data_IF_856110292693
#
_entry.id   IF_856110292693
#
_cell.length_a   1.000
_cell.length_b   1.000
_cell.length_c   1.000
_cell.angle_alpha   90.00
_cell.angle_beta   90.00
_cell.angle_gamma   90.00
#
_symmetry.space_group_name_H-M   'P 1'
#
loop_
_entity.id
_entity.type
_entity.pdbx_description
1 polymer ?
#
# COMPACT_ATOMS: atom_id res chain seq x y z
N UNK A 1 14.65 16.96 11.79
CA UNK A 1 13.72 16.02 11.78
C UNK A 1 12.83 17.24 11.36
N UNK A 2 12.24 17.28 10.04
CA UNK A 2 11.16 18.39 9.79
C UNK A 2 9.64 17.79 9.83
N UNK A 3 8.51 18.50 10.36
CA UNK A 3 7.61 17.95 9.95
C UNK A 3 6.74 16.88 9.34
N UNK A 4 7.18 17.54 8.08
CA UNK A 4 6.93 16.39 6.96
C UNK A 4 7.87 15.00 7.21
N UNK A 5 9.03 15.19 6.76
CA UNK A 5 9.91 14.18 7.05
C UNK A 5 9.51 13.25 8.18
N UNK A 6 8.64 13.64 9.07
CA UNK A 6 8.24 12.38 10.33
C UNK A 6 6.91 12.23 9.71
N UNK A 7 6.63 12.83 9.26
CA UNK A 7 4.80 12.27 8.52
C UNK A 7 4.82 11.36 7.56
N UNK A 8 6.07 11.47 6.95
CA UNK A 8 6.39 10.50 5.96
C UNK A 8 7.16 9.20 6.68
N UNK A 9 7.92 9.41 7.49
CA UNK A 9 8.34 8.10 8.65
C UNK A 9 7.15 7.56 9.43
N UNK A 10 6.33 8.24 9.64
CA UNK A 10 5.03 7.74 10.20
C UNK A 10 4.33 6.97 9.14
N UNK A 11 4.15 7.30 7.63
CA UNK A 11 3.11 6.78 7.08
C UNK A 11 4.02 5.43 6.28
N UNK A 12 5.47 5.34 6.15
CA UNK A 12 6.22 4.10 6.34
C UNK A 12 5.43 3.12 7.28
N UNK A 13 5.80 3.58 8.08
CA UNK A 13 5.16 2.40 9.77
C UNK A 13 3.89 1.91 9.50
N UNK A 14 3.07 3.10 8.78
CA UNK A 14 1.59 2.76 9.07
C UNK A 14 1.36 1.70 7.91
N UNK A 15 2.03 1.85 6.57
CA UNK A 15 2.04 1.18 5.32
C UNK A 15 2.47 -0.26 6.10
N UNK A 16 3.81 -0.24 6.57
CA UNK A 16 4.44 -2.07 6.88
C UNK A 16 3.12 -2.91 8.09
N UNK A 17 2.37 -1.75 8.68
CA UNK A 17 1.90 -2.51 10.15
C UNK A 17 0.30 -3.07 9.58
N UNK A 18 -0.14 -2.25 8.41
CA UNK A 18 -1.42 -2.70 7.31
C UNK A 18 -0.50 -4.57 6.31
N UNK A 19 0.15 -3.79 5.85
CA UNK A 19 0.73 -5.16 5.21
C UNK A 19 1.07 -6.64 5.79
N UNK A 20 1.48 -6.07 7.47
CA UNK A 20 1.72 -7.12 8.60
C UNK A 20 0.33 -7.53 8.88
N UNK A 21 -0.27 -7.04 9.23
CA UNK A 21 -1.85 -7.23 9.34
C UNK A 21 -2.50 -7.86 8.62
N UNK A 22 -2.53 -7.44 7.41
CA UNK A 22 -3.24 -8.28 6.51
C UNK A 22 -2.56 -9.73 6.17
N UNK A 23 -1.17 -9.98 6.45
CA UNK A 23 -0.72 -10.84 6.30
C UNK A 23 -1.08 -12.11 7.33
N UNK A 24 -1.06 -12.01 8.69
CA UNK A 24 -1.64 -12.17 9.41
C UNK A 24 -2.74 -12.65 9.35
N UNK A 25 -3.80 -12.12 8.94
CA UNK A 25 -5.16 -12.52 8.69
C UNK A 25 -4.91 -13.66 7.92
N UNK A 26 -4.33 -13.25 6.71
CA UNK A 26 -4.02 -14.13 5.66
C UNK A 26 -3.80 -15.66 5.85
N UNK A 27 -2.97 -15.79 7.29
CA UNK A 27 -2.22 -16.83 7.42
C UNK A 27 -3.39 -17.90 8.46
N UNK A 28 -4.11 -16.24 9.73
CA UNK A 28 -5.13 -17.16 10.37
C UNK A 28 -6.21 -18.02 9.56
N UNK A 29 -6.47 -17.30 8.37
CA UNK A 29 -7.42 -17.98 7.67
C UNK A 29 -6.90 -19.69 6.50
N UNK A 30 -5.81 -19.64 6.65
CA UNK A 30 -4.99 -20.79 5.89
C UNK A 30 -5.01 -21.17 7.44
N UNK A 31 -4.95 -21.24 8.69
CA UNK A 31 -4.72 -22.23 9.33
C UNK A 31 -6.69 -22.83 9.98
N UNK A 32 -6.88 -21.78 9.83
CA UNK A 32 -8.72 -22.09 9.91
C UNK A 32 -9.42 -23.48 8.73
N UNK A 33 -9.25 -23.03 7.64
CA UNK A 33 -9.15 -23.93 6.53
C UNK A 33 -8.30 -25.40 6.46
N UNK A 34 -7.17 -25.12 7.03
CA UNK A 34 -6.39 -26.67 7.28
C UNK A 34 -6.80 -27.39 8.68
N UNK A 35 -7.48 -27.01 9.46
CA UNK A 35 -8.42 -27.29 10.75
C UNK A 35 -9.71 -27.78 10.43
N UNK A 36 -10.17 -27.53 8.73
CA UNK A 36 -11.15 -28.06 8.42
C UNK A 36 -12.55 -26.72 9.01
N UNK A 37 -12.54 -25.78 9.37
CA UNK A 37 -13.09 -24.72 10.33
C UNK A 37 -13.40 -23.39 9.58
N UNK A 38 -12.65 -23.67 8.43
CA UNK A 38 -13.17 -22.50 7.46
C UNK A 38 -13.00 -22.60 6.31
N UNK A 39 -13.77 -21.47 4.94
CA UNK A 39 -13.40 -21.62 3.75
C UNK A 39 -12.24 -21.45 3.09
N UNK A 40 -12.28 -22.31 2.05
CA UNK A 40 -10.94 -22.59 0.73
C UNK A 40 -9.98 -20.94 0.66
N UNK A 41 -8.74 -20.60 0.92
CA UNK A 41 -8.01 -19.68 0.99
C UNK A 41 -8.32 -19.22 -0.59
N UNK A 42 -8.29 -17.97 -1.65
CA UNK A 42 -8.50 -17.59 -2.69
C UNK A 42 -7.06 -16.79 -2.79
N UNK A 43 -6.97 -17.27 -4.50
CA UNK A 43 -5.36 -16.71 -4.85
C UNK A 43 -5.88 -15.04 -5.13
N UNK A 44 -6.89 -14.37 -4.31
CA UNK A 44 -7.14 -13.17 -4.47
C UNK A 44 -7.10 -12.41 -2.96
N UNK A 45 -6.51 -13.72 -1.76
CA UNK A 45 -6.33 -12.97 -0.95
C UNK A 45 -4.75 -12.78 -0.54
N UNK A 46 -4.19 -12.98 -1.53
CA UNK A 46 -2.89 -12.44 -1.93
C UNK A 46 -2.49 -11.25 -1.56
N UNK A 47 -1.79 -10.65 -0.22
CA UNK A 47 -0.92 -9.53 -0.13
C UNK A 47 -0.34 -8.64 -1.07
N UNK A 48 0.13 -9.80 -1.84
CA UNK A 48 1.44 -9.41 -2.87
C UNK A 48 0.52 -9.50 -4.59
N UNK A 49 -0.72 -9.46 -4.58
CA UNK A 49 -1.87 -9.67 -6.10
C UNK A 49 -2.52 -8.46 -5.36
N UNK A 50 -1.45 -7.04 -6.22
CA UNK A 50 -1.50 -5.56 -5.97
C UNK A 50 -2.25 -5.31 -7.18
N UNK A 51 -3.65 -4.67 -7.76
CA UNK A 51 -4.26 -4.11 -8.63
C UNK A 51 -3.34 -3.42 -9.69
N UNK A 52 -2.90 -3.35 -10.75
CA UNK A 52 -2.14 -2.45 -11.51
C UNK A 52 -2.96 -1.10 -11.19
N UNK A 53 -4.10 -0.63 -11.12
CA UNK A 53 -4.42 0.66 -10.66
C UNK A 53 -3.76 1.67 -9.45
N UNK A 54 -3.27 0.58 -8.31
CA UNK A 54 -2.99 1.26 -7.03
C UNK A 54 -1.24 1.23 -7.11
N UNK A 55 -0.56 0.86 -8.04
CA UNK A 55 0.22 1.13 -8.63
C UNK A 55 0.76 2.24 -9.61
N UNK A 56 -0.43 2.45 -10.49
CA UNK A 56 -0.75 3.92 -11.04
C UNK A 56 -1.16 5.04 -9.90
N UNK A 57 -1.66 5.14 -9.56
CA UNK A 57 -2.04 5.62 -8.06
C UNK A 57 -1.07 6.58 -7.73
N UNK A 58 -0.46 5.85 -6.99
CA UNK A 58 1.14 5.84 -5.83
C UNK A 58 1.92 6.40 -6.84
N UNK A 59 2.44 5.97 -8.32
CA UNK A 59 3.22 6.57 -8.88
C UNK A 59 2.50 8.15 -9.31
N UNK A 60 1.32 8.50 -10.05
CA UNK A 60 1.09 9.86 -10.21
C UNK A 60 0.76 10.66 -9.38
N UNK A 61 0.80 10.25 -8.21
CA UNK A 61 1.11 10.95 -6.61
C UNK A 61 2.79 11.40 -6.39
N UNK A 62 3.46 10.44 -6.41
CA UNK A 62 5.12 10.67 -6.58
C UNK A 62 5.37 11.46 -7.08
N UNK A 63 5.22 11.58 -8.37
CA UNK A 63 5.71 12.21 -9.94
C UNK A 63 5.27 14.11 -9.55
N UNK A 64 3.40 13.97 -9.34
CA UNK A 64 2.96 14.95 -8.71
C UNK A 64 4.08 16.22 -7.74
N UNK A 65 3.97 15.07 -7.03
CA UNK A 65 4.77 15.61 -5.51
C UNK A 65 6.48 16.11 -6.23
N UNK A 66 7.01 14.93 -6.42
CA UNK A 66 8.49 15.25 -7.04
C UNK A 66 8.40 16.71 -7.74
N UNK A 67 7.49 17.05 -8.68
CA UNK A 67 7.42 17.83 -9.83
C UNK A 67 7.34 19.42 -8.81
N UNK A 68 6.00 19.22 -8.23
CA UNK A 68 5.44 20.38 -7.19
C UNK A 68 7.10 20.75 -6.24
N UNK A 69 7.80 19.95 -5.42
CA UNK A 69 9.18 20.30 -4.83
C UNK A 69 10.58 20.57 -5.47
N UNK A 70 10.33 20.41 -6.66
CA UNK A 70 11.29 20.35 -7.72
C UNK A 70 12.63 19.69 -7.31
N UNK A 71 12.41 18.71 -7.20
CA UNK A 71 13.43 17.14 -6.64
C UNK A 71 14.32 16.91 -7.91
N UNK A 72 15.55 16.97 -7.96
CA UNK A 72 16.48 16.52 -8.38
C UNK A 72 16.75 14.94 -8.59
N UNK A 73 16.19 14.56 -10.12
CA UNK A 73 15.98 13.47 -10.45
C UNK A 73 17.94 12.45 -10.59
N UNK A 74 17.79 11.64 -9.40
CA UNK A 74 19.45 11.05 -9.33
C UNK A 74 18.54 9.40 -9.14
N UNK A 75 19.54 8.75 -9.97
CA UNK A 75 19.42 7.20 -9.38
C UNK A 75 18.87 6.60 -8.37
N UNK A 76 19.58 7.40 -7.63
CA UNK A 76 19.40 6.55 -5.60
C UNK A 76 17.99 7.41 -5.91
N UNK A 77 17.67 8.16 -5.85
CA UNK A 77 16.31 9.07 -5.48
C UNK A 77 15.12 8.29 -6.27
N UNK A 78 15.19 8.15 -7.60
CA UNK A 78 14.12 7.34 -8.62
C UNK A 78 13.82 5.87 -7.60
N UNK A 79 15.07 5.22 -7.23
CA UNK A 79 15.04 3.90 -6.69
C UNK A 79 14.21 4.06 -5.83
N UNK A 80 14.37 5.11 -4.75
CA UNK A 80 14.03 5.79 -3.13
C UNK A 80 12.14 5.73 -3.61
N UNK A 81 12.12 6.44 -5.11
CA UNK A 81 10.26 6.89 -5.43
C UNK A 81 9.99 5.22 -5.71
N UNK A 82 10.32 5.19 -6.32
CA UNK A 82 10.18 3.24 -6.81
C UNK A 82 9.77 2.55 -5.16
N UNK A 83 10.70 2.64 -4.63
CA UNK A 83 9.90 1.60 -3.57
C UNK A 83 9.53 2.48 -2.27
N UNK A 84 9.14 3.48 -1.74
CA UNK A 84 8.67 3.81 -1.08
C UNK A 84 7.32 5.14 -1.19
N UNK A 85 7.90 5.45 -2.58
CA UNK A 85 6.23 6.22 -3.28
C UNK A 85 5.47 5.21 -4.07
N UNK A 86 6.12 4.32 -4.49
CA UNK A 86 5.05 3.78 -5.80
C UNK A 86 4.52 2.26 -5.00
N UNK A 87 5.99 0.98 -4.68
CA UNK A 87 6.00 -0.15 -3.95
C UNK A 87 5.10 -0.29 -2.80
N UNK A 88 5.17 0.60 -1.77
CA UNK A 88 5.09 0.05 -0.19
C UNK A 88 3.59 0.89 -0.25
N UNK A 89 3.44 1.74 -0.94
CA UNK A 89 1.93 2.43 -0.59
C UNK A 89 1.17 1.78 -1.39
N UNK A 90 1.38 1.22 -2.37
CA UNK A 90 0.55 0.62 -3.08
C UNK A 90 0.03 -1.06 -2.59
N UNK A 91 1.22 -1.25 -2.03
CA UNK A 91 1.09 -3.00 -1.31
C UNK A 91 0.29 -2.63 0.09
N UNK A 92 0.35 -1.34 0.77
CA UNK A 92 0.01 -0.81 1.97
C UNK A 92 -1.65 -0.89 1.50
N UNK A 93 -2.06 -0.11 0.72
CA UNK A 93 -3.31 0.41 -0.06
C UNK A 93 -4.28 -1.23 -0.46
N UNK A 94 -3.48 -2.00 -0.71
CA UNK A 94 -4.09 -3.46 -1.21
C UNK A 94 -4.07 -4.62 -0.41
N UNK A 95 -3.27 -4.17 0.66
CA UNK A 95 -3.44 -4.76 2.14
C UNK A 95 -4.61 -4.37 2.95
N UNK A 96 -5.31 -3.05 3.08
CA UNK A 96 -6.54 -2.44 3.16
C UNK A 96 -7.85 -3.18 2.20
N UNK A 97 -7.54 -3.47 1.10
CA UNK A 97 -8.60 -4.60 -0.10
C UNK A 97 -8.72 -5.87 0.94
N UNK A 98 -7.83 -6.22 1.01
CA UNK A 98 -7.59 -7.77 1.74
C UNK A 98 -8.28 -8.03 2.99
N UNK A 99 -8.14 -6.72 4.00
CA UNK A 99 -8.55 -6.52 5.35
C UNK A 99 -10.24 -6.69 5.06
N UNK A 100 -10.61 -5.84 4.69
CA UNK A 100 -12.37 -4.87 4.39
C UNK A 100 -12.75 -6.58 3.58
N UNK A 101 -12.39 -7.18 2.63
CA UNK A 101 -12.78 -7.85 1.95
C UNK A 101 -12.82 -9.31 2.65
N UNK A 102 -11.91 -9.64 4.01
CA UNK A 102 -11.86 -10.75 4.42
C UNK A 102 -11.98 -11.85 3.62
N UNK A 103 -11.19 -12.22 2.24
CA UNK A 103 -10.83 -12.48 1.19
C UNK A 103 -12.37 -13.25 0.33
N UNK A 104 -13.53 -11.81 0.13
CA UNK A 104 -14.45 -12.10 -0.83
C UNK A 104 -14.01 -11.02 -1.61
N UNK A 105 -13.08 -10.71 -2.73
CA UNK A 105 -12.43 -9.54 -2.86
C UNK A 105 -13.30 -9.34 -4.53
N UNK A 106 -14.33 -10.02 -4.51
CA UNK A 106 -15.18 -9.72 -5.05
C UNK A 106 -16.60 -8.93 -5.02
N UNK A 107 -16.68 -9.08 -3.56
CA UNK A 107 -17.59 -7.96 -2.92
C UNK A 107 -17.36 -6.86 -2.52
N UNK A 108 -16.17 -6.39 -2.86
CA UNK A 108 -15.33 -5.30 -2.51
C UNK A 108 -16.27 -4.00 -3.50
N UNK A 109 -16.83 -2.93 -2.44
CA UNK A 109 -17.60 -1.95 -2.53
C UNK A 109 -16.75 -0.93 -3.24
N UNK A 110 -17.30 0.23 -3.94
CA UNK A 110 -16.41 1.20 -4.54
C UNK A 110 -16.33 2.10 -3.95
N UNK A 111 -16.54 2.59 -2.73
CA UNK A 111 -15.73 3.40 -1.54
C UNK A 111 -14.57 2.57 -0.76
N UNK A 112 -14.37 1.59 -0.74
CA UNK A 112 -13.39 0.83 -0.02
C UNK A 112 -12.26 0.75 -1.30
N UNK A 113 -12.46 0.64 -2.13
CA UNK A 113 -11.03 1.02 -3.31
C UNK A 113 -10.97 2.59 -3.37
N UNK A 114 -11.84 3.36 -2.84
CA UNK A 114 -11.51 4.88 -2.77
C UNK A 114 -10.74 4.84 -1.61
N UNK A 115 -10.83 4.25 -0.71
CA UNK A 115 -9.79 4.53 0.63
C UNK A 115 -8.72 3.62 0.30
N UNK A 116 -8.59 2.39 -0.46
CA UNK A 116 -7.24 1.99 -0.70
C UNK A 116 -6.29 2.99 -1.90
N UNK A 117 -7.13 3.33 -2.90
CA UNK A 117 -6.60 4.91 -3.37
C UNK A 117 -5.80 5.99 -2.95
N UNK A 118 -6.73 6.53 -1.97
CA UNK A 118 -6.75 7.43 -0.73
C UNK A 118 -5.00 7.40 -0.19
N UNK A 119 -5.14 5.63 0.49
CA UNK A 119 -3.50 4.89 1.20
C UNK A 119 -2.35 5.15 0.11
N UNK A 120 -2.95 4.84 -1.12
CA UNK A 120 -1.48 4.95 -2.13
C UNK A 120 -0.87 6.35 -2.59
N UNK A 121 -1.93 7.23 -2.90
CA UNK A 121 -2.12 8.19 -3.35
C UNK A 121 -1.15 8.98 -1.96
N UNK A 122 -1.65 9.28 -0.55
CA UNK A 122 -0.85 9.53 0.57
C UNK A 122 0.69 9.21 0.67
N UNK A 123 0.88 7.76 0.79
CA UNK A 123 1.95 6.98 0.99
C UNK A 123 3.14 7.60 -0.53
N UNK A 124 2.63 7.99 -1.41
CA UNK A 124 3.40 8.51 -2.68
C UNK A 124 3.70 9.84 -2.85
N UNK A 125 2.66 10.49 -2.17
CA UNK A 125 2.84 12.23 -1.97
C UNK A 125 3.81 11.97 -0.48
N UNK A 126 3.83 11.64 0.13
CA UNK A 126 4.55 12.00 1.61
C UNK A 126 6.03 11.00 1.15
N UNK A 127 6.06 10.18 0.53
CA UNK A 127 7.50 9.72 0.05
C UNK A 127 8.73 10.48 -0.46
N UNK A 128 7.97 12.07 -1.26
CA UNK A 128 9.05 12.56 -1.19
C UNK A 128 10.04 13.52 -0.43
N UNK A 129 9.10 14.09 0.65
CA UNK A 129 9.78 14.16 2.12
C UNK A 129 10.88 13.00 2.90
N UNK A 130 10.93 12.12 1.88
CA UNK A 130 12.12 11.67 2.71
C UNK A 130 13.41 12.07 1.89
N UNK A 131 13.58 12.29 0.64
CA UNK A 131 14.68 12.52 -0.39
C UNK A 131 15.04 14.28 -0.07
N UNK A 132 14.27 14.66 0.64
CA UNK A 132 14.22 16.65 0.94
C UNK A 132 14.92 16.99 1.98
#
# INVERSE_FOLDING_TARGET
>A
MSALEIMAVVAVVVEVVLMFAAWVDTERRHWKHSEGSGPKPRPGDDVLRVSGWLYAVAMVAVTVAALAMTVELTLPRVGMFALFGVLFPALAANSVVVLVSRGRAREVAAWQWGLASAVAAAGGLLSVALMI
#
